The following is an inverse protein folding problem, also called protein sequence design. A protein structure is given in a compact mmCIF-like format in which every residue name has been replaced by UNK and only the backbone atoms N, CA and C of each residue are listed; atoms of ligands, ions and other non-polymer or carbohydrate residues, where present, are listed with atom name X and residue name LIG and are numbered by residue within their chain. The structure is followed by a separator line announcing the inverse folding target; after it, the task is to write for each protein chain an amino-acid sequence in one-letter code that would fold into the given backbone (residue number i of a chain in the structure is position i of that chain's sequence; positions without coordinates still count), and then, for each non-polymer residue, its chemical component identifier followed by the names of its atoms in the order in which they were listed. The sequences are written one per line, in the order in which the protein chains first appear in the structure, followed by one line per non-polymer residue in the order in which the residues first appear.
data_IF_793884273487
#
_entry.id   IF_793884273487
#
_cell.length_a   1.000
_cell.length_b   1.000
_cell.length_c   1.000
_cell.angle_alpha   90.00
_cell.angle_beta   90.00
_cell.angle_gamma   90.00
#
_symmetry.space_group_name_H-M   'P 1'
#
loop_
_entity.id
_entity.type
_entity.pdbx_description
1 polymer ?
#
# COMPACT_ATOMS: atom_id res chain seq x y z
N UNK A 1 -5.07 -9.21 19.23
CA UNK A 1 -3.78 -8.25 19.50
C UNK A 1 -4.48 -6.83 20.09
N UNK A 2 -3.91 -5.95 21.05
CA UNK A 2 -4.56 -4.55 21.42
C UNK A 2 -4.46 -3.81 20.42
N UNK A 3 -4.59 -2.87 19.73
CA UNK A 3 -3.72 -2.00 18.96
C UNK A 3 -3.14 -1.09 19.60
N UNK A 4 -1.72 -0.81 19.25
CA UNK A 4 -0.74 0.21 19.80
C UNK A 4 -0.76 1.43 19.85
N UNK A 5 -0.72 2.01 20.59
CA UNK A 5 -0.63 3.70 20.96
C UNK A 5 0.32 4.37 20.91
N UNK A 6 1.05 4.47 20.01
CA UNK A 6 2.68 5.32 20.24
C UNK A 6 2.61 5.82 21.36
N UNK A 7 1.63 6.86 21.89
CA UNK A 7 1.78 7.75 23.35
C UNK A 7 1.99 6.77 23.92
N UNK A 8 1.12 6.11 24.16
CA UNK A 8 1.12 4.90 25.48
C UNK A 8 2.09 3.42 26.07
N UNK A 9 2.15 3.06 24.51
CA UNK A 9 2.51 1.41 24.50
C UNK A 9 4.26 1.67 23.87
N UNK A 10 4.30 3.10 23.54
CA UNK A 10 5.56 2.89 22.75
C UNK A 10 6.68 4.08 23.59
N UNK A 11 5.86 4.84 24.64
CA UNK A 11 6.64 5.83 25.32
C UNK A 11 8.27 5.57 25.96
N UNK A 12 8.16 4.38 26.33
CA UNK A 12 9.58 3.99 27.07
C UNK A 12 10.58 3.82 25.64
N UNK A 13 10.44 3.63 24.39
CA UNK A 13 10.98 3.38 23.15
C UNK A 13 11.01 4.72 22.08
N UNK A 14 10.08 5.28 21.96
CA UNK A 14 10.42 6.51 21.14
C UNK A 14 11.93 7.59 21.68
N UNK A 15 11.62 7.51 22.86
CA UNK A 15 12.81 8.75 22.66
C UNK A 15 14.54 7.61 22.11
N UNK A 16 14.80 6.57 22.39
CA UNK A 16 15.64 5.78 22.22
C UNK A 16 16.32 5.89 20.50
N UNK A 17 15.10 6.14 19.47
CA UNK A 17 15.20 6.09 18.01
C UNK A 17 15.42 7.06 17.65
N UNK A 18 16.06 7.36 15.99
CA UNK A 18 15.70 8.76 15.47
C UNK A 18 14.57 8.89 14.60
N UNK A 19 14.41 9.75 14.63
CA UNK A 19 13.01 10.47 13.89
C UNK A 19 12.05 9.52 14.38
N UNK A 20 11.05 9.50 15.78
CA UNK A 20 10.54 9.28 16.17
C UNK A 20 8.87 9.34 15.97
N UNK A 21 8.71 10.51 15.22
CA UNK A 21 7.72 10.77 14.26
C UNK A 21 7.43 10.00 13.37
N UNK A 22 8.19 9.26 12.90
CA UNK A 22 7.66 8.27 11.72
C UNK A 22 7.23 7.28 12.32
N UNK A 23 6.85 6.95 13.22
CA UNK A 23 5.76 5.90 14.02
C UNK A 23 4.89 6.30 14.83
N UNK A 24 4.49 7.84 14.92
CA UNK A 24 3.62 8.09 16.23
C UNK A 24 2.33 8.29 15.57
N UNK A 25 2.27 8.34 14.20
CA UNK A 25 0.89 8.98 13.34
C UNK A 25 0.31 10.25 14.00
N UNK A 26 -0.52 10.46 13.17
CA UNK A 26 -1.54 11.99 14.25
C UNK A 26 -1.47 12.86 13.39
N UNK A 27 -1.14 12.71 12.27
CA UNK A 27 -1.12 13.89 11.02
C UNK A 27 -2.57 14.46 10.44
N UNK A 28 -1.92 15.47 10.04
CA UNK A 28 -3.33 16.38 9.72
C UNK A 28 -3.94 15.84 8.26
N UNK A 29 -5.61 15.46 8.19
CA UNK A 29 -5.53 14.75 6.93
C UNK A 29 -5.75 13.50 7.18
N UNK A 30 -4.68 13.08 8.07
CA UNK A 30 -5.48 11.42 8.20
C UNK A 30 -6.81 11.30 8.57
N UNK A 31 -7.55 10.01 8.26
CA UNK A 31 -8.53 9.62 8.43
C UNK A 31 -8.58 8.77 10.36
N UNK A 32 -9.46 9.77 10.64
CA UNK A 32 -9.75 9.74 12.30
C UNK A 32 -9.82 8.24 12.68
N UNK A 33 -9.92 8.09 14.09
CA UNK A 33 -9.71 6.44 14.39
C UNK A 33 -10.79 5.44 14.56
N UNK A 34 -11.56 5.66 13.45
CA UNK A 34 -12.86 5.12 14.11
C UNK A 34 -12.76 4.09 12.29
N UNK A 35 -12.40 2.59 13.42
CA UNK A 35 -12.41 1.14 12.68
C UNK A 35 -13.78 1.12 11.51
N UNK A 36 -13.92 0.56 10.70
CA UNK A 36 -14.98 0.00 10.27
C UNK A 36 -15.80 -0.28 11.01
N UNK A 37 -16.85 0.47 11.13
CA UNK A 37 -18.25 0.83 12.35
C UNK A 37 -18.67 -0.77 12.53
N UNK A 38 -18.62 -1.73 12.14
CA UNK A 38 -19.01 -2.82 12.21
C UNK A 38 -17.66 -3.71 11.89
N UNK A 39 -18.00 -5.62 12.19
CA UNK A 39 -17.26 -6.39 11.76
C UNK A 39 -17.66 -6.93 10.13
N UNK A 40 -18.34 -6.26 9.97
CA UNK A 40 -18.20 -6.30 8.36
C UNK A 40 -18.01 -5.51 7.30
N UNK A 41 -17.08 -4.19 7.95
CA UNK A 41 -15.75 -3.71 6.72
C UNK A 41 -14.33 -4.37 7.30
N UNK A 42 -13.93 -3.84 5.88
CA UNK A 42 -12.20 -4.00 5.54
C UNK A 42 -11.33 -3.60 6.56
N UNK A 43 -10.38 -3.77 7.36
CA UNK A 43 -8.71 -3.36 7.80
C UNK A 43 -8.16 -3.30 6.64
N UNK A 44 -7.21 -2.66 6.02
CA UNK A 44 -6.36 -2.62 4.70
C UNK A 44 -5.68 -1.51 5.19
N UNK A 45 -4.14 -1.85 4.59
CA UNK A 45 -3.14 -0.70 4.76
C UNK A 45 -2.55 -1.17 3.60
N UNK A 46 -1.94 0.47 3.15
CA UNK A 46 -0.95 0.66 2.02
C UNK A 46 0.62 0.52 2.31
N UNK A 47 1.91 -0.22 1.90
CA UNK A 47 3.10 -0.42 2.69
C UNK A 47 3.67 0.41 1.45
N UNK A 48 4.68 1.59 1.43
CA UNK A 48 5.55 1.67 0.96
C UNK A 48 7.40 0.51 1.55
N UNK A 49 7.43 -0.36 1.39
CA UNK A 49 8.57 -0.92 1.45
C UNK A 49 9.95 -0.35 1.92
N UNK A 50 9.58 0.74 2.37
CA UNK A 50 11.12 2.06 2.93
C UNK A 50 10.83 2.71 4.26
N UNK A 51 11.84 3.61 4.56
CA UNK A 51 11.48 4.25 5.36
C UNK A 51 10.20 5.51 5.18
N UNK A 52 10.02 5.97 5.84
CA UNK A 52 8.54 6.64 5.73
C UNK A 52 9.05 7.94 5.13
N UNK A 53 10.07 8.56 5.25
CA UNK A 53 10.41 9.84 4.54
C UNK A 53 10.52 9.39 3.24
N UNK A 54 10.65 8.52 2.51
CA UNK A 54 10.78 8.12 1.24
C UNK A 54 9.31 7.80 0.84
N UNK A 55 8.78 6.79 1.49
CA UNK A 55 7.27 6.12 1.32
C UNK A 55 6.66 7.16 0.63
N UNK A 56 6.49 8.49 1.64
CA UNK A 56 5.80 9.95 2.10
C UNK A 56 6.21 10.79 1.01
N UNK A 57 6.92 10.84 0.21
CA UNK A 57 7.38 11.17 -1.34
C UNK A 57 6.98 10.61 -2.38
N UNK A 58 6.05 9.10 -2.46
CA UNK A 58 5.38 8.43 -3.27
C UNK A 58 4.03 9.06 -3.51
N UNK A 59 4.14 9.50 -4.35
CA UNK A 59 2.40 9.82 -5.03
C UNK A 59 1.40 8.38 -5.06
N UNK A 60 2.07 7.19 -5.35
CA UNK A 60 0.96 6.53 -5.93
C UNK A 60 0.41 5.48 -4.17
N UNK A 61 1.05 5.50 -2.96
CA UNK A 61 0.73 5.59 -1.70
C UNK A 61 -0.48 5.99 -1.29
N UNK A 62 -0.16 7.82 -1.54
CA UNK A 62 -1.43 8.65 -1.41
C UNK A 62 -2.44 8.56 -2.04
N UNK A 63 -2.41 8.17 -3.17
CA UNK A 63 -3.54 7.75 -4.59
C UNK A 63 -4.51 6.69 -3.50
N UNK A 64 -3.28 5.89 -3.32
CA UNK A 64 -4.22 4.75 -2.92
C UNK A 64 -4.45 4.44 -1.42
N UNK A 65 -3.88 5.46 -0.41
CA UNK A 65 -4.71 5.51 0.60
C UNK A 65 -6.08 6.37 0.24
N UNK A 66 -6.01 7.44 -0.42
CA UNK A 66 -7.29 8.20 -0.35
C UNK A 66 -8.36 7.53 -0.97
N UNK A 67 -8.15 6.75 -1.94
CA UNK A 67 -8.65 6.03 -3.07
C UNK A 67 -9.90 5.15 -1.87
N UNK A 68 -8.74 4.40 -1.27
CA UNK A 68 -9.41 3.13 -0.45
C UNK A 68 -10.16 4.19 0.93
N UNK A 69 -9.60 5.28 1.46
CA UNK A 69 -10.35 5.87 2.87
C UNK A 69 -11.40 6.70 2.12
N UNK A 70 -11.99 7.00 0.27
CA UNK A 70 -13.25 7.34 0.63
C UNK A 70 -14.20 6.27 0.31
N UNK A 71 -14.03 5.21 0.86
CA UNK A 71 -15.47 4.26 0.81
C UNK A 71 -15.62 4.19 2.21
N UNK A 72 -16.47 4.29 2.85
CA UNK A 72 -17.10 4.22 4.05
C UNK A 72 -17.04 2.63 4.74
N UNK A 73 -16.63 1.57 3.97
CA UNK A 73 -16.80 0.02 4.18
C UNK A 73 -15.29 -0.67 4.49
N UNK A 74 -14.35 0.52 4.50
CA UNK A 74 -12.89 0.06 4.32
C UNK A 74 -12.21 1.10 5.37
N UNK A 75 -10.90 1.08 5.97
CA UNK A 75 -10.27 1.18 6.48
C UNK A 75 -9.03 1.42 5.83
N UNK A 76 -8.20 2.29 5.52
CA UNK A 76 -6.67 1.91 4.94
C UNK A 76 -5.96 2.75 5.85
N UNK A 77 -5.60 2.34 6.13
CA UNK A 77 -4.05 3.13 6.65
C UNK A 77 -2.94 2.69 6.34
N UNK A 78 -1.67 3.54 6.46
CA UNK A 78 -0.45 3.66 5.85
C UNK A 78 0.99 2.49 6.82
N UNK A 79 1.70 2.10 6.20
CA UNK A 79 2.45 1.41 6.91
C UNK A 79 4.47 1.64 5.93
N UNK A 80 5.49 1.74 6.82
CA UNK A 80 6.37 1.57 6.12
C UNK A 80 7.45 0.79 6.69
N UNK A 81 8.51 0.54 6.10
CA UNK A 81 9.70 -0.53 6.77
C UNK A 81 10.24 0.22 8.07
N UNK A 82 10.11 -0.77 9.08
CA UNK A 82 10.91 0.53 10.55
C UNK A 82 12.12 0.48 9.94
N UNK A 83 12.65 1.65 10.33
CA UNK A 83 14.58 1.61 10.61
C UNK A 83 15.03 0.87 11.54
N UNK A 84 16.31 0.51 11.47
CA UNK A 84 16.88 -0.54 12.02
C UNK A 84 17.24 -0.72 13.66
N UNK A 85 17.37 0.76 14.05
CA UNK A 85 17.32 1.19 15.95
C UNK A 85 15.83 0.78 16.07
N UNK A 86 14.63 1.05 15.33
CA UNK A 86 13.32 1.22 16.21
C UNK A 86 13.27 -0.35 15.54
N UNK A 87 13.39 -1.41 14.49
CA UNK A 87 13.34 -2.80 14.67
C UNK A 87 13.59 -3.45 15.28
N UNK A 88 14.91 -3.45 15.85
CA UNK A 88 15.31 -3.66 16.79
C UNK A 88 15.10 -3.48 18.03
N UNK A 89 14.36 -2.45 18.62
CA UNK A 89 13.15 -2.56 19.70
C UNK A 89 12.29 -2.98 19.47
N UNK A 90 11.38 -3.17 18.25
CA UNK A 90 10.41 -4.00 17.87
C UNK A 90 10.55 -5.71 18.66
N UNK A 91 11.60 -6.02 18.27
CA UNK A 91 12.11 -7.71 18.43
C UNK A 91 12.43 -7.79 20.22
N UNK A 92 13.28 -6.75 20.69
CA UNK A 92 13.05 -6.71 22.48
C UNK A 92 12.46 -6.60 22.81
N UNK A 93 11.27 -5.75 22.70
CA UNK A 93 9.87 -6.04 23.09
C UNK A 93 9.10 -6.61 22.50
N UNK A 94 9.15 -7.34 22.06
CA UNK A 94 8.11 -8.60 21.38
C UNK A 94 7.24 -7.52 20.97
N UNK A 95 7.12 -5.99 19.97
CA UNK A 95 6.13 -5.72 19.34
C UNK A 95 5.87 -5.92 18.19
N UNK A 96 4.99 -6.40 17.64
CA UNK A 96 4.54 -6.59 16.03
C UNK A 96 4.79 -4.82 15.14
N UNK A 97 5.50 -4.90 13.93
CA UNK A 97 4.94 -3.93 13.17
C UNK A 97 3.10 -3.44 13.24
N UNK A 98 3.18 -2.16 13.23
CA UNK A 98 1.61 -2.09 12.87
C UNK A 98 1.25 -0.56 12.38
N UNK A 99 0.30 -0.44 11.90
CA UNK A 99 -0.28 0.28 11.33
C UNK A 99 -0.19 1.66 11.57
N UNK A 100 0.26 3.28 10.94
CA UNK A 100 0.46 3.97 11.60
C UNK A 100 -0.90 5.18 11.81
N UNK A 101 -1.98 5.07 11.19
CA UNK A 101 -3.05 5.76 12.03
C UNK A 101 -3.97 4.78 13.00
N UNK A 102 -4.46 3.54 13.11
CA UNK A 102 -4.87 3.23 13.92
C UNK A 102 -4.02 2.17 14.66
N UNK A 103 -2.95 2.27 14.92
CA UNK A 103 -1.92 1.23 15.34
C UNK A 103 -2.46 -0.63 15.22
N UNK A 104 -3.12 -0.76 14.31
CA UNK A 104 -3.13 -1.70 13.94
C UNK A 104 -2.16 -2.88 13.76
N UNK A 105 -2.01 -3.91 14.73
CA UNK A 105 -0.62 -4.73 13.94
C UNK A 105 -0.88 -5.54 12.90
N UNK A 106 0.04 -5.72 12.15
CA UNK A 106 -0.67 -5.86 10.31
C UNK A 106 -0.62 -7.55 9.91
N UNK A 107 -0.53 -8.51 10.74
CA UNK A 107 -1.16 -9.49 11.07
C UNK A 107 -2.58 -9.68 11.42
N UNK A 108 -3.37 -8.63 11.79
CA UNK A 108 -4.95 -8.69 11.66
C UNK A 108 -5.76 -7.87 10.71
N UNK A 109 -5.06 -7.33 9.85
CA UNK A 109 -5.09 -6.88 8.51
C UNK A 109 -5.80 -7.69 7.72
N UNK A 110 -6.88 -7.47 6.62
CA UNK A 110 -8.11 -8.47 6.19
C UNK A 110 -6.63 -8.50 4.99
N UNK A 111 -6.08 -7.36 4.53
CA UNK A 111 -5.33 -6.67 3.36
C UNK A 111 -4.40 -6.02 3.84
N UNK A 112 -3.03 -6.18 3.28
CA UNK A 112 -1.78 -5.42 3.22
C UNK A 112 -1.08 -5.26 1.64
N UNK A 113 -1.63 -3.98 0.80
CA UNK A 113 -1.10 -3.75 0.06
C UNK A 113 0.19 -3.09 0.00
N UNK A 114 1.23 -3.30 -1.17
CA UNK A 114 2.37 -3.12 -1.67
C UNK A 114 2.23 -2.45 -2.20
N UNK A 115 3.18 -1.23 -2.44
CA UNK A 115 3.72 -0.10 -3.75
C UNK A 115 5.00 -0.58 -3.71
N UNK A 116 5.42 -0.96 -5.12
CA UNK A 116 6.89 -1.14 -4.93
C UNK A 116 7.42 -0.48 -6.11
N UNK A 117 8.38 0.83 -5.67
CA UNK A 117 8.89 1.69 -6.95
C UNK A 117 10.04 1.22 -7.54
N UNK A 118 11.06 0.45 -6.68
CA UNK A 118 12.28 -0.09 -7.51
C UNK A 118 12.19 -1.69 -6.14
N UNK A 119 13.82 -2.16 -7.23
CA UNK A 119 13.78 -3.80 -6.69
C UNK A 119 14.98 -3.48 -5.73
N UNK A 120 15.25 -2.59 -5.19
CA UNK A 120 15.73 -2.41 -3.71
C UNK A 120 15.16 -2.50 -2.64
N UNK A 121 14.04 -2.24 -2.63
CA UNK A 121 12.97 -2.22 -1.30
C UNK A 121 12.57 -3.52 -1.28
N UNK A 122 12.59 -4.58 -1.44
CA UNK A 122 12.82 -6.28 -1.92
C UNK A 122 12.54 -6.71 -0.42
N UNK A 123 14.11 -5.99 0.18
CA UNK A 123 14.39 -6.73 1.65
C UNK A 123 13.73 -5.73 2.52
N UNK A 124 13.08 -4.69 2.71
CA UNK A 124 11.82 -3.97 3.11
C UNK A 124 10.69 -4.59 3.11
N UNK A 125 10.21 -5.67 1.93
CA UNK A 125 8.95 -6.46 2.00
C UNK A 125 9.25 -7.56 2.88
N UNK A 126 10.65 -8.17 2.89
CA UNK A 126 10.54 -8.90 4.18
C UNK A 126 10.72 -8.38 5.22
N UNK A 127 10.98 -7.55 5.65
CA UNK A 127 11.24 -6.80 7.17
C UNK A 127 9.77 -6.78 7.43
N UNK A 128 8.91 -5.53 6.51
CA UNK A 128 7.35 -5.78 6.92
C UNK A 128 6.91 -7.10 7.52
N UNK A 129 7.02 -7.83 6.25
CA UNK A 129 5.93 -9.38 6.77
C UNK A 129 6.35 -9.94 8.06
N UNK A 130 7.85 -9.91 8.16
CA UNK A 130 8.69 -10.49 8.90
C UNK A 130 8.14 -9.63 10.57
N UNK A 131 8.68 -8.52 10.59
CA UNK A 131 7.77 -7.77 11.79
C UNK A 131 6.73 -7.36 11.90
N UNK A 132 5.45 -7.56 11.06
CA UNK A 132 4.40 -7.44 11.32
C UNK A 132 3.37 -8.92 11.31
N UNK A 133 4.49 -9.98 11.80
CA UNK A 133 4.07 -11.27 12.44
C UNK A 133 2.96 -11.82 11.19
N UNK A 134 3.37 -11.70 9.80
CA UNK A 134 3.01 -12.38 8.86
C UNK A 134 3.89 -13.40 8.28
N UNK A 135 3.17 -14.65 7.60
CA UNK A 135 4.35 -15.69 7.83
C UNK A 135 4.67 -14.77 5.89
N UNK A 136 6.08 -15.24 6.12
CA UNK A 136 7.28 -14.46 5.07
C UNK A 136 6.56 -15.44 3.58
N UNK A 137 6.72 -16.46 3.70
CA UNK A 137 6.39 -17.25 2.18
C UNK A 137 4.77 -17.72 2.33
N UNK A 138 4.24 -17.15 0.94
CA UNK A 138 2.45 -17.40 0.99
C UNK A 138 2.24 -18.41 0.95
N UNK A 139 2.79 -19.85 1.18
CA UNK A 139 2.17 -21.39 0.90
C UNK A 139 2.34 -21.49 2.28
N UNK A 140 2.75 -20.33 3.83
CA UNK A 140 2.64 -21.00 5.01
C UNK A 140 1.76 -20.34 5.76
N UNK A 141 1.08 -19.38 5.07
CA UNK A 141 -0.47 -18.50 5.42
C UNK A 141 -1.26 -19.11 5.75
N UNK A 142 -1.22 -18.67 6.74
CA UNK A 142 -2.80 -19.69 7.71
C UNK A 142 -4.08 -18.49 6.96
N UNK A 143 -5.24 -18.99 7.12
CA UNK A 143 -6.87 -18.80 6.92
C UNK A 143 -6.92 -17.75 7.26
N UNK A 144 -6.36 -16.98 8.48
CA UNK A 144 -6.47 -15.82 9.40
C UNK A 144 -5.38 -14.47 8.95
N UNK A 145 -4.42 -14.72 8.51
CA UNK A 145 -3.68 -14.08 7.91
C UNK A 145 -3.89 -13.21 6.59
N UNK A 146 -3.69 -11.78 6.52
CA UNK A 146 -3.79 -11.28 5.64
C UNK A 146 -3.82 -11.73 4.12
N UNK A 147 -4.29 -11.32 3.50
CA UNK A 147 -4.19 -11.12 1.96
C UNK A 147 -2.97 -9.88 1.47
N UNK A 148 -1.77 -10.71 1.20
CA UNK A 148 -0.80 -9.83 0.12
C UNK A 148 -1.21 -9.47 -0.83
N UNK A 149 -1.20 -8.05 -1.57
CA UNK A 149 -1.43 -7.59 -2.91
C UNK A 149 0.33 -6.86 -2.80
N UNK A 150 0.69 -6.99 -3.98
CA UNK A 150 1.99 -6.00 -4.21
C UNK A 150 1.31 -5.25 -5.94
N UNK A 151 2.09 -4.19 -6.19
CA UNK A 151 2.10 -3.63 -7.38
C UNK A 151 3.14 -2.80 -7.07
N UNK A 152 3.18 -1.96 -8.45
CA UNK A 152 4.15 -0.65 -8.96
C UNK A 152 5.07 -1.25 -9.89
N UNK A 153 6.17 -0.37 -10.33
CA UNK A 153 6.85 -0.86 -11.42
C UNK A 153 7.73 -2.25 -11.31
N UNK A 154 8.51 -1.94 -10.17
CA UNK A 154 9.30 -3.10 -9.61
C UNK A 154 8.86 -4.79 -9.68
N UNK A 155 7.44 -4.52 -9.55
CA UNK A 155 6.80 -5.96 -9.94
C UNK A 155 6.72 -6.41 -11.03
N UNK A 156 6.58 -5.15 -12.46
CA UNK A 156 6.21 -5.52 -13.50
C UNK A 156 6.68 -6.78 -13.94
N UNK A 157 8.28 -7.60 -13.35
CA UNK A 157 8.35 -9.12 -13.39
C UNK A 157 8.01 -9.56 -12.13
N UNK A 158 6.36 -10.36 -12.36
CA UNK A 158 6.26 -11.00 -10.64
C UNK A 158 6.32 -11.90 -10.03
N UNK A 159 7.46 -12.41 -10.80
CA UNK A 159 8.26 -14.30 -10.55
C UNK A 159 8.96 -14.16 -9.58
N UNK A 160 10.05 -13.12 -9.57
CA UNK A 160 11.16 -13.13 -8.06
C UNK A 160 10.46 -12.72 -6.76
N UNK A 161 9.43 -12.10 -6.85
CA UNK A 161 8.47 -12.12 -5.82
C UNK A 161 7.62 -13.24 -5.34
N UNK A 162 7.26 -13.85 -6.27
CA UNK A 162 5.72 -14.71 -6.25
C UNK A 162 5.70 -15.57 -4.83
N UNK A 163 6.44 -15.65 -3.94
CA UNK A 163 7.15 -16.55 -2.57
C UNK A 163 6.24 -15.84 -1.30
N UNK A 164 6.13 -14.35 -1.96
CA UNK A 164 6.22 -13.22 -1.43
C UNK A 164 4.33 -12.93 -1.14
N UNK A 165 3.99 -12.51 -2.21
CA UNK A 165 2.55 -12.31 -2.93
C UNK A 165 1.68 -12.98 -2.94
N UNK A 166 0.63 -12.49 -2.54
CA UNK A 166 -0.79 -13.52 -2.99
C UNK A 166 -1.27 -13.36 -4.56
N UNK A 167 -1.33 -12.14 -4.75
CA UNK A 167 -1.07 -11.78 -6.04
C UNK A 167 -0.43 -10.41 -6.02
N UNK A 168 -0.42 -10.20 -7.51
CA UNK A 168 0.55 -9.70 -7.66
C UNK A 168 0.00 -8.27 -9.27
N UNK A 169 -0.58 -7.01 -8.98
CA UNK A 169 -1.05 -5.98 -9.63
C UNK A 169 -0.61 -5.54 -10.96
N UNK A 170 -0.56 -6.01 -11.90
CA UNK A 170 0.03 -5.37 -13.39
C UNK A 170 -0.53 -4.33 -13.57
N UNK A 171 0.26 -3.18 -13.69
CA UNK A 171 -0.69 -2.10 -14.60
C UNK A 171 -0.91 -1.08 -13.10
N UNK A 172 -2.01 -0.24 -13.63
CA UNK A 172 -2.97 1.20 -13.22
C UNK A 172 -3.99 0.81 -11.89
N UNK A 173 -3.72 0.98 -11.17
CA UNK A 173 -4.81 0.09 -9.87
C UNK A 173 -6.58 1.13 -9.95
N UNK A 174 -6.51 2.12 -10.09
CA UNK A 174 -7.56 3.66 -10.47
C UNK A 174 -8.47 3.07 -10.47
N UNK A 175 -8.48 2.25 -11.57
CA UNK A 175 -10.17 1.47 -12.11
C UNK A 175 -10.76 0.49 -11.34
N UNK A 176 -9.88 -0.80 -11.41
CA UNK A 176 -10.07 -2.11 -11.19
C UNK A 176 -10.10 -2.41 -9.89
N UNK A 177 -9.50 -1.62 -9.11
CA UNK A 177 -8.82 -2.11 -7.49
C UNK A 177 -9.94 -1.54 -6.37
N UNK A 178 -11.24 -0.88 -7.32
CA UNK A 178 -12.44 -0.64 -6.40
C UNK A 178 -13.22 -1.60 -6.27
N UNK A 179 -13.40 -2.60 -7.65
CA UNK A 179 -14.01 -4.08 -7.89
C UNK A 179 -13.17 -5.07 -6.90
N UNK A 180 -12.03 -4.89 -6.95
CA UNK A 180 -11.31 -6.12 -5.74
C UNK A 180 -11.53 -5.82 -4.53
N UNK A 181 -11.59 -4.62 -4.18
CA UNK A 181 -11.95 -4.57 -2.70
C UNK A 181 -13.41 -4.62 -2.42
N UNK A 182 -14.18 -4.31 -2.96
CA UNK A 182 -15.27 -5.27 -3.29
C UNK A 182 -15.65 -6.31 -2.83
N UNK A 183 -15.35 -7.12 -4.18
CA UNK A 183 -15.43 -8.61 -4.32
C UNK A 183 -14.40 -9.37 -2.65
N UNK A 184 -13.24 -8.40 -2.38
CA UNK A 184 -13.12 -8.65 -0.88
C UNK A 184 -13.83 -8.62 0.18
N UNK A 185 -14.26 -8.08 0.08
CA UNK A 185 -15.37 -7.01 1.33
C UNK A 185 -16.77 -8.37 1.64
N UNK A 186 -17.22 -8.28 0.24
CA UNK A 186 -18.10 -9.80 -0.08
C UNK A 186 -17.81 -11.11 0.51
N UNK A 187 -16.64 -11.43 0.21
CA UNK A 187 -16.35 -13.17 0.51
C UNK A 187 -15.93 -12.95 2.20
N UNK A 188 -15.54 -12.01 2.43
CA UNK A 188 -15.07 -11.28 3.86
C UNK A 188 -16.66 -11.89 4.61
N UNK A 189 -17.63 -11.00 4.34
CA UNK A 189 -19.08 -11.18 4.78
C UNK A 189 -19.56 -12.75 4.51
N UNK A 190 -19.51 -13.49 3.28
CA UNK A 190 -20.19 -14.48 3.46
C UNK A 190 -18.86 -15.54 4.26
N UNK A 191 -17.60 -15.40 4.83
CA UNK A 191 -17.19 -16.10 5.90
C UNK A 191 -16.37 -17.21 4.79
N UNK A 192 -15.97 -16.82 3.47
CA UNK A 192 -15.58 -17.22 2.47
C UNK A 192 -13.92 -17.39 3.12
N UNK A 193 -13.25 -18.97 2.58
CA UNK A 193 -12.19 -19.13 2.97
C UNK A 193 -10.86 -18.56 2.00
N UNK A 194 -9.70 -18.45 2.86
CA UNK A 194 -8.47 -17.89 1.94
C UNK A 194 -8.42 -18.00 0.39
N UNK A 195 -8.45 -19.24 0.00
CA UNK A 195 -8.24 -20.24 -1.07
C UNK A 195 -9.70 -19.49 -1.85
N UNK A 196 -10.86 -19.60 -1.56
CA UNK A 196 -12.07 -19.13 -2.38
C UNK A 196 -11.71 -17.33 -2.68
N UNK A 197 -11.12 -16.81 -2.26
CA UNK A 197 -10.76 -15.35 -2.17
C UNK A 197 -9.61 -15.26 -2.98
N UNK A 198 -9.09 -16.03 -2.98
CA UNK A 198 -7.67 -16.21 -3.85
C UNK A 198 -8.47 -16.64 -5.80
N UNK A 199 -9.08 -17.55 -5.56
CA UNK A 199 -9.93 -18.24 -6.84
C UNK A 199 -10.60 -17.37 -7.59
N UNK A 200 -11.22 -16.11 -6.07
CA UNK A 200 -12.01 -15.35 -6.73
C UNK A 200 -11.32 -13.61 -7.94
N UNK A 201 -9.94 -14.06 -7.11
CA UNK A 201 -9.04 -12.61 -7.74
C UNK A 201 -8.58 -13.14 -9.43
N UNK A 202 -8.40 -14.69 -9.87
CA UNK A 202 -8.97 -15.34 -10.89
C UNK A 202 -9.35 -14.15 -12.09
N UNK A 203 -10.34 -13.69 -11.47
CA UNK A 203 -11.75 -12.84 -12.72
C UNK A 203 -11.32 -11.90 -12.91
N UNK A 204 -9.64 -11.25 -12.69
CA UNK A 204 -9.34 -9.66 -12.37
C UNK A 204 -8.66 -9.83 -13.63
N UNK A 205 -8.14 -9.72 -14.62
CA UNK A 205 -7.67 -9.09 -15.81
C UNK A 205 -5.64 -9.08 -15.44
N UNK A 206 -5.94 -7.95 -14.57
CA UNK A 206 -4.85 -7.03 -14.02
C UNK A 206 -4.17 -8.43 -13.21
N UNK A 207 -4.30 -8.76 -11.72
CA UNK A 207 -3.92 -9.59 -11.29
C UNK A 207 -3.18 -10.99 -11.46
N UNK A 208 -1.97 -10.70 -11.32
CA UNK A 208 -0.88 -11.95 -11.38
C UNK A 208 -0.93 -13.40 -10.04
N UNK A 209 -1.16 -14.27 -10.22
CA UNK A 209 -1.30 -14.75 -9.11
C UNK A 209 -0.30 -16.05 -9.33
N UNK A 210 0.36 -16.42 -8.27
CA UNK A 210 1.61 -17.51 -8.27
C UNK A 210 1.26 -18.43 -8.61
N UNK A 211 1.62 -19.60 -9.67
CA UNK A 211 1.29 -21.40 -9.62
C UNK A 211 0.16 -20.89 -10.63
N UNK A 212 -0.90 -20.09 -11.02
CA UNK A 212 -1.40 -20.22 -11.90
C UNK A 212 -1.37 -20.23 -13.74
N UNK A 213 -2.00 -20.46 -14.31
CA UNK A 213 -1.43 -20.58 -15.70
C UNK A 213 -2.26 -19.35 -16.18
N UNK A 214 -3.30 -18.72 -15.77
CA UNK A 214 -4.08 -17.62 -16.66
C UNK A 214 -3.07 -16.44 -16.59
N UNK A 215 -3.16 -15.34 -17.61
CA UNK A 215 -2.05 -14.47 -17.82
C UNK A 215 -2.78 -13.62 -17.33
N UNK A 216 -1.64 -12.65 -16.72
CA UNK A 216 -2.19 -11.44 -16.22
C UNK A 216 -1.30 -10.84 -17.09
N UNK A 217 -2.70 -9.29 -17.46
CA UNK A 217 -2.41 -8.22 -18.77
C UNK A 217 -2.11 -7.06 -17.83
N UNK A 218 -1.17 -6.57 -18.01
CA UNK A 218 -0.99 -4.72 -17.62
C UNK A 218 -1.97 -3.83 -18.02
N UNK A 219 -3.23 -3.69 -17.20
CA UNK A 219 -4.46 -2.78 -16.57
C UNK A 219 -3.90 -1.15 -16.91
N UNK A 220 -3.39 -0.61 -17.92
CA UNK A 220 -3.44 1.32 -17.90
C UNK A 220 -4.56 2.06 -17.51
N UNK A 221 -4.62 2.54 -16.75
CA UNK A 221 -5.86 3.87 -16.43
C UNK A 221 -6.44 4.78 -17.43
N UNK A 222 -7.91 4.29 -18.17
CA UNK A 222 -8.15 5.27 -18.65
C UNK A 222 -8.43 6.80 -18.63
N UNK A 223 -8.80 6.75 -16.99
CA UNK A 223 -9.05 7.78 -16.58
C UNK A 223 -8.15 9.44 -16.25
N UNK A 224 -6.97 9.17 -16.41
CA UNK A 224 -5.71 9.60 -15.71
C UNK A 224 -6.20 11.37 -15.62
N UNK A 225 -6.99 12.31 -16.42
CA UNK A 225 -7.26 13.41 -15.93
C UNK A 225 -8.06 13.76 -14.95
N UNK A 226 -8.54 12.60 -14.24
CA UNK A 226 -9.18 13.06 -12.98
C UNK A 226 -8.82 12.04 -11.77
N UNK A 227 -8.44 13.07 -11.04
CA UNK A 227 -7.55 12.24 -9.95
C UNK A 227 -8.86 12.20 -8.48
N UNK A 228 -8.40 11.11 -7.88
CA UNK A 228 -9.21 10.86 -6.72
C UNK A 228 -9.32 12.53 -5.75
N UNK A 229 -9.87 12.61 -5.47
CA UNK A 229 -10.59 13.77 -4.38
C UNK A 229 -10.48 13.51 -3.09
N UNK A 230 -9.69 13.94 -2.48
CA UNK A 230 -9.47 13.45 -0.84
C UNK A 230 -8.43 14.10 0.00
N UNK A 231 -8.51 14.18 0.91
CA UNK A 231 -7.22 14.57 2.29
C UNK A 231 -6.05 14.04 1.96
N UNK A 232 -4.81 14.14 1.58
CA UNK A 232 -3.64 13.91 1.69
C UNK A 232 -3.15 13.80 3.57
N UNK A 233 -2.64 12.75 3.88
CA UNK A 233 -1.97 13.49 5.42
C UNK A 233 -1.05 14.01 5.29
N UNK A 234 -0.69 15.26 6.00
CA UNK A 234 0.31 16.21 5.79
C UNK A 234 1.03 15.62 7.07
N UNK A 235 2.21 15.42 6.61
CA UNK A 235 3.58 14.85 7.20
C UNK A 235 4.26 15.16 8.46
N UNK A 236 3.96 15.02 9.95
CA UNK A 236 4.26 15.40 11.00
C UNK A 236 6.27 15.52 10.88
N UNK A 237 6.90 15.07 9.82
CA UNK A 237 8.30 15.19 10.26
C UNK A 237 8.26 15.47 8.73
N UNK A 238 9.85 16.56 7.83
CA UNK A 238 10.44 16.47 6.88
C UNK A 238 10.52 15.07 6.19
N UNK A 239 9.89 14.96 5.13
CA UNK A 239 10.31 13.88 3.97
C UNK A 239 11.41 14.08 2.77
N UNK A 240 11.82 13.17 1.94
CA UNK A 240 12.62 13.57 1.27
C UNK A 240 12.65 14.74 -0.27
N UNK A 241 11.16 14.46 -0.55
CA UNK A 241 10.55 15.45 -1.51
C UNK A 241 9.67 16.18 -0.69
N UNK A 242 10.13 17.20 -0.33
CA UNK A 242 9.15 18.07 0.88
C UNK A 242 8.26 19.43 -0.16
N UNK A 243 7.46 18.86 -1.29
CA UNK A 243 7.04 19.58 -2.18
C UNK A 243 5.87 19.16 -3.06
N UNK A 244 4.43 20.37 -3.06
CA UNK A 244 3.63 20.12 -3.83
C UNK A 244 3.95 18.87 -5.21
N UNK A 245 3.44 18.29 -5.71
CA UNK A 245 3.93 17.26 -7.14
C UNK A 245 2.38 17.02 -7.33
N UNK A 246 2.40 17.44 -9.18
CA UNK A 246 1.41 16.96 -9.74
C UNK A 246 2.08 16.38 -10.83
N UNK A 247 0.88 15.46 -11.05
CA UNK A 247 1.25 14.58 -12.26
C UNK A 247 0.63 15.02 -13.50
N UNK A 248 1.60 15.78 -13.98
CA UNK A 248 0.95 16.11 -15.36
C UNK A 248 0.86 15.47 -16.46
N UNK A 249 2.11 14.37 -16.94
CA UNK A 249 1.59 13.42 -17.45
C UNK A 249 2.29 11.53 -17.02
N UNK A 250 1.44 10.67 -17.57
CA UNK A 250 1.96 9.78 -17.22
C UNK A 250 2.86 8.30 -18.26
N UNK A 251 3.37 8.05 -18.27
CA UNK A 251 4.45 7.34 -19.88
C UNK A 251 5.33 8.67 -20.00
N UNK A 252 6.40 8.32 -20.69
CA UNK A 252 7.35 9.33 -21.53
C UNK A 252 7.15 8.79 -22.66
N UNK A 253 7.32 10.04 -23.87
CA UNK A 253 7.26 9.79 -25.36
C UNK A 253 8.86 9.30 -25.54
N UNK A 254 9.73 9.19 -25.00
CA UNK A 254 11.26 9.12 -25.20
C UNK A 254 11.67 8.01 -25.72
N UNK A 255 10.82 6.59 -25.52
CA UNK A 255 10.98 5.62 -25.93
C UNK A 255 12.01 4.99 -25.60
N UNK A 256 13.06 5.15 -24.61
CA UNK A 256 14.18 4.79 -24.56
C UNK A 256 14.35 3.46 -24.36
N UNK A 257 15.25 2.94 -25.18
CA UNK A 257 15.24 1.10 -24.92
C UNK A 257 15.85 0.87 -23.49
N UNK A 258 16.54 1.40 -22.90
CA UNK A 258 17.44 1.41 -21.52
C UNK A 258 16.16 1.70 -20.17
N UNK A 259 15.24 2.44 -20.85
CA UNK A 259 14.66 2.54 -19.83
C UNK A 259 13.09 2.21 -19.37
N UNK A 260 13.30 0.99 -18.43
CA UNK A 260 12.08 0.47 -17.86
C UNK A 260 10.27 1.33 -17.44
N UNK A 261 10.74 2.42 -17.03
CA UNK A 261 9.56 3.63 -16.92
C UNK A 261 8.78 3.78 -18.43
N UNK A 262 9.88 3.73 -19.37
CA UNK A 262 9.45 4.23 -20.77
C UNK A 262 8.67 3.37 -21.29
N UNK A 263 9.10 2.07 -21.11
CA UNK A 263 8.04 0.89 -21.33
C UNK A 263 6.89 0.41 -20.64
N UNK A 264 6.93 0.59 -18.92
CA UNK A 264 6.06 -0.13 -17.96
C UNK A 264 4.43 1.04 -18.59
N UNK A 265 4.87 2.30 -18.49
CA UNK A 265 3.98 3.13 -17.90
C UNK A 265 2.75 3.32 -19.74
N UNK A 266 3.50 2.48 -20.87
CA UNK A 266 2.49 2.95 -21.49
C UNK A 266 0.99 2.90 -21.68
N UNK A 267 0.33 3.51 -22.36
CA UNK A 267 0.42 4.60 -23.88
C UNK A 267 1.05 6.16 -22.54
N UNK A 268 1.76 6.73 -23.32
CA UNK A 268 1.75 8.52 -22.69
C UNK A 268 0.33 8.96 -22.95
N UNK A 269 0.05 9.39 -21.77
CA UNK A 269 -1.50 10.07 -21.45
C UNK A 269 -0.82 11.53 -20.52
N UNK A 270 -1.46 12.99 -20.81
CA UNK A 270 -1.02 13.95 -20.63
C UNK A 270 -2.64 14.79 -20.26
N UNK A 271 -2.01 15.70 -19.14
CA UNK A 271 -3.30 15.99 -19.03
C UNK A 271 -3.10 17.61 -19.41
N UNK A 272 -4.77 18.04 -19.96
CA UNK A 272 -4.68 19.66 -20.13
C UNK A 272 -4.13 20.94 -19.43
N UNK A 273 -4.06 21.78 -19.67
CA UNK A 273 -3.16 22.65 -18.94
C UNK A 273 -4.34 23.33 -17.86
N UNK A 274 -5.60 23.37 -18.24
CA UNK A 274 -6.53 23.72 -17.82
C UNK A 274 -7.03 22.43 -16.34
N UNK A 275 -7.05 21.14 -16.29
CA UNK A 275 -6.91 20.16 -15.21
C UNK A 275 -5.38 20.75 -14.36
N UNK A 276 -4.46 20.78 -15.07
CA UNK A 276 -2.83 21.43 -14.28
C UNK A 276 -3.16 22.34 -13.29
N UNK A 277 -3.53 23.66 -13.77
CA UNK A 277 -3.50 24.45 -13.11
C UNK A 277 -4.68 24.67 -11.79
N UNK A 278 -6.01 23.78 -12.29
CA UNK A 278 -6.51 23.32 -11.27
C UNK A 278 -6.63 22.53 -10.00
N UNK A 279 -5.75 21.15 -10.39
CA UNK A 279 -4.60 20.58 -9.54
C UNK A 279 -4.01 21.68 -8.50
N UNK A 280 -3.18 22.47 -8.81
CA UNK A 280 -2.32 23.35 -8.66
C UNK A 280 -3.03 24.02 -7.43
N UNK A 281 -4.11 24.68 -7.84
CA UNK A 281 -4.82 25.54 -7.31
C UNK A 281 -5.22 24.58 -5.90
N UNK A 282 -5.61 23.83 -5.67
CA UNK A 282 -6.05 22.57 -4.85
C UNK A 282 -4.77 22.31 -3.58
N UNK A 283 -3.62 22.05 -4.48
CA UNK A 283 -2.55 21.71 -3.52
C UNK A 283 -2.32 22.85 -2.44
#
# INVERSE_FOLDING_TARGET
MTRIIPERDLADILPLVQMPGRYTGGEFGARDDDAPSSKDGLRTAICFPDLYEIGMSNTAVKLLYQFLNQRDDVVCDRVFAPAPDFERLLIEKNIPLFSLESGTPLCELDMLGFSVGYELSATGILTVLDRGWISLKREDRGATEPIIIGGGPALSNPAPFADFFDAIYLGEMEESFGELVSALLELKKSGASRQEKLDRFTDFDALWIPGRKERASRVPWKGFSSPPTGKVPVQSISVVQDHGVIEIMRGCPNGCRFCHAGNYYRPVRQKTFSEIVREADEL
#
